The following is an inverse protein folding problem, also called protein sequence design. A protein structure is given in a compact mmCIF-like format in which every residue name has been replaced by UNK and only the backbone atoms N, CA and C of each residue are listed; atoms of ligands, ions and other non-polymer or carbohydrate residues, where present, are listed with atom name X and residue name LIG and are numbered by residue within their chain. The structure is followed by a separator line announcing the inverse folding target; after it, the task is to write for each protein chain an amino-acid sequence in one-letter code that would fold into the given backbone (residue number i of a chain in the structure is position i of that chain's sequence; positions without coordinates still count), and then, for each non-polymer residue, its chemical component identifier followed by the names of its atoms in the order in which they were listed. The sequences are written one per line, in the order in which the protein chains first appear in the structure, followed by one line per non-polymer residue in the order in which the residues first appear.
data_IF_598455271720
#
_entry.id   IF_598455271720
#
_cell.length_a   1.000
_cell.length_b   1.000
_cell.length_c   1.000
_cell.angle_alpha   90.00
_cell.angle_beta   90.00
_cell.angle_gamma   90.00
#
_symmetry.space_group_name_H-M   'P 1'
#
loop_
_entity.id
_entity.type
_entity.pdbx_description
1 polymer ?
#
# COMPACT_ATOMS: atom_id res chain seq x y z
N UNK A 1 -27.76 -3.59 15.43
CA UNK A 1 -27.23 -4.63 14.96
C UNK A 1 -25.90 -4.38 13.88
N UNK A 2 -24.55 -4.98 14.24
CA UNK A 2 -23.32 -4.70 13.66
C UNK A 2 -23.98 -5.01 12.03
N UNK A 3 -24.00 -4.61 11.00
CA UNK A 3 -23.66 -4.81 10.21
C UNK A 3 -22.13 -5.17 9.56
N UNK A 4 -21.98 -6.57 9.42
CA UNK A 4 -20.25 -6.82 8.69
C UNK A 4 -20.57 -6.71 7.12
N UNK A 5 -20.07 -5.67 6.93
CA UNK A 5 -19.60 -5.14 5.43
C UNK A 5 -18.81 -6.29 4.68
N UNK A 6 -18.24 -6.79 5.09
CA UNK A 6 -17.51 -8.02 4.65
C UNK A 6 -17.22 -9.29 5.72
N UNK A 7 -17.25 -10.79 5.39
CA UNK A 7 -16.63 -11.81 5.98
C UNK A 7 -15.58 -11.94 5.49
N UNK A 8 -14.73 -12.70 6.54
CA UNK A 8 -13.60 -12.94 6.53
C UNK A 8 -13.19 -14.00 5.36
N UNK A 9 -14.15 -14.47 5.01
CA UNK A 9 -13.45 -15.60 3.41
C UNK A 9 -13.56 -14.26 2.09
N UNK A 10 -14.15 -13.32 2.42
CA UNK A 10 -14.40 -12.35 1.60
C UNK A 10 -13.68 -11.34 1.50
N UNK A 11 -12.85 -10.95 3.05
CA UNK A 11 -11.41 -10.32 2.81
C UNK A 11 -10.14 -11.31 2.39
N UNK A 12 -10.32 -12.40 2.46
CA UNK A 12 -9.34 -13.29 2.58
C UNK A 12 -8.88 -13.70 0.67
N UNK A 13 -10.35 -13.37 0.40
CA UNK A 13 -10.44 -13.51 -1.90
C UNK A 13 -9.87 -12.08 -1.93
N UNK A 14 -10.67 -10.84 -1.43
CA UNK A 14 -9.96 -9.70 -1.66
C UNK A 14 -8.20 -9.66 -1.52
N UNK A 15 -7.55 -10.01 -0.39
CA UNK A 15 -6.42 -9.56 -0.36
C UNK A 15 -5.52 -10.87 -1.57
N UNK A 16 -6.25 -12.01 -1.66
CA UNK A 16 -5.09 -12.98 -2.62
C UNK A 16 -5.61 -12.36 -3.80
N UNK A 17 -6.72 -11.59 -4.66
CA UNK A 17 -6.86 -11.24 -5.84
C UNK A 17 -6.08 -9.64 -6.15
N UNK A 18 -5.77 -9.28 -4.97
CA UNK A 18 -4.89 -7.66 -4.75
C UNK A 18 -3.65 -8.08 -4.92
N UNK A 19 -3.23 -9.32 -4.31
CA UNK A 19 -1.82 -9.86 -4.59
C UNK A 19 -1.47 -10.07 -5.72
N UNK A 20 -2.61 -11.15 -6.24
CA UNK A 20 -2.17 -11.06 -7.98
C UNK A 20 -1.85 -10.11 -8.59
N UNK A 21 -3.23 -9.32 -9.05
CA UNK A 21 -2.78 -7.97 -9.29
C UNK A 21 -1.55 -7.43 -9.12
N UNK A 22 -0.92 -6.87 -8.45
CA UNK A 22 0.37 -6.95 -7.81
C UNK A 22 1.28 -7.87 -8.67
N UNK A 23 1.21 -8.67 -8.75
CA UNK A 23 2.50 -9.65 -8.96
C UNK A 23 2.50 -9.50 -10.77
N UNK A 24 1.09 -9.12 -11.12
CA UNK A 24 0.96 -9.59 -12.59
C UNK A 24 1.58 -7.89 -13.21
N UNK A 25 1.33 -6.80 -12.28
CA UNK A 25 1.97 -5.49 -12.45
C UNK A 25 3.26 -5.28 -12.46
N UNK A 26 4.30 -6.32 -11.87
CA UNK A 26 5.44 -6.69 -11.86
C UNK A 26 6.11 -7.58 -11.76
N UNK A 27 5.83 -8.09 -12.96
CA UNK A 27 6.00 -9.57 -13.26
C UNK A 27 8.06 -9.76 -13.69
N UNK A 28 8.52 -8.73 -13.79
CA UNK A 28 9.83 -7.96 -14.20
C UNK A 28 10.51 -7.43 -13.19
N UNK A 29 9.69 -7.41 -12.20
CA UNK A 29 10.74 -6.16 -11.00
C UNK A 29 11.00 -7.69 -10.02
N UNK A 30 12.51 -7.25 -9.19
CA UNK A 30 13.58 -7.67 -8.87
C UNK A 30 12.90 -7.12 -7.32
N UNK A 31 12.26 -5.94 -7.21
CA UNK A 31 11.67 -5.58 -6.02
C UNK A 31 10.56 -4.81 -5.64
N UNK A 32 9.65 -4.87 -4.71
CA UNK A 32 8.38 -4.47 -4.93
C UNK A 32 8.53 -3.78 -3.52
N UNK A 33 8.02 -2.28 -3.43
CA UNK A 33 7.86 -1.49 -2.39
C UNK A 33 5.74 -1.34 -1.95
N UNK A 34 6.05 -2.40 -0.86
CA UNK A 34 4.23 -2.02 -0.32
C UNK A 34 4.68 -1.17 0.73
N UNK A 35 3.91 -0.04 0.52
CA UNK A 35 3.57 0.95 2.02
C UNK A 35 2.73 1.22 2.13
N UNK A 36 2.50 0.81 3.28
CA UNK A 36 1.05 0.55 4.13
C UNK A 36 1.17 2.01 4.68
N UNK A 37 -0.14 3.24 4.41
CA UNK A 37 -0.75 3.95 5.76
C UNK A 37 -0.64 3.43 6.91
N UNK A 38 -0.48 4.02 8.18
CA UNK A 38 -0.07 3.75 9.39
C UNK A 38 -1.67 3.44 10.20
N UNK A 39 -2.10 2.68 10.38
CA UNK A 39 -3.50 2.07 11.52
C UNK A 39 -3.75 0.44 10.33
N UNK A 40 -5.17 0.62 10.10
CA UNK A 40 -5.36 -0.22 8.97
C UNK A 40 -5.05 -0.78 7.75
N UNK A 41 -4.64 -0.08 6.88
CA UNK A 41 -3.56 0.09 5.82
C UNK A 41 -2.59 -0.78 6.01
N UNK A 42 -2.11 -0.27 6.72
CA UNK A 42 -0.34 -0.77 7.56
C UNK A 42 -0.38 -2.45 7.82
N UNK A 43 -1.81 -2.53 8.23
CA UNK A 43 -2.10 -3.88 8.85
C UNK A 43 -2.75 -4.75 7.47
N UNK A 44 -3.61 -4.51 6.74
CA UNK A 44 -3.97 -4.72 5.73
C UNK A 44 -2.31 -5.36 4.03
N UNK A 45 -1.07 -3.99 4.14
CA UNK A 45 -0.02 -3.97 3.66
C UNK A 45 0.45 -5.40 4.11
N UNK A 46 0.76 -5.49 5.14
CA UNK A 46 1.77 -6.62 5.80
C UNK A 46 0.50 -8.40 5.50
N UNK A 47 -0.84 -7.97 5.75
CA UNK A 47 -1.44 -9.46 4.75
C UNK A 47 -1.09 -9.61 3.32
N UNK A 48 -1.06 -8.38 2.70
CA UNK A 48 -0.61 -8.58 1.21
C UNK A 48 0.87 -9.29 0.94
N UNK A 49 1.52 -8.62 1.95
CA UNK A 49 3.30 -9.07 1.86
C UNK A 49 3.20 -10.74 1.56
N UNK A 50 2.65 -10.76 2.79
CA UNK A 50 2.41 -11.97 3.21
C UNK A 50 2.28 -13.15 2.11
N UNK A 51 0.97 -12.77 1.87
CA UNK A 51 0.68 -13.48 -0.32
C UNK A 51 1.69 -13.34 -1.04
N UNK A 52 1.94 -11.92 -1.28
CA UNK A 52 2.96 -11.69 -2.51
C UNK A 52 4.35 -13.19 -1.99
N UNK A 53 4.71 -12.74 -0.97
CA UNK A 53 5.95 -13.78 -0.94
C UNK A 53 5.91 -15.48 -0.97
N UNK A 54 4.43 -15.78 -0.97
CA UNK A 54 4.33 -17.18 -1.89
C UNK A 54 3.84 -17.34 -3.52
N UNK A 55 3.95 -16.07 -4.06
CA UNK A 55 3.93 -16.04 -5.28
C UNK A 55 4.46 -15.91 -6.48
N UNK A 56 5.52 -15.09 -5.38
CA UNK A 56 6.91 -14.26 -6.23
C UNK A 56 8.17 -14.49 -5.50
N UNK A 57 9.22 -14.12 -6.32
CA UNK A 57 10.89 -14.23 -6.04
C UNK A 57 11.21 -13.04 -5.15
N UNK A 58 10.45 -11.68 -6.35
CA UNK A 58 11.13 -10.73 -6.09
C UNK A 58 11.05 -10.39 -4.35
N UNK A 59 11.96 -9.37 -3.83
CA UNK A 59 12.08 -8.69 -2.61
C UNK A 59 11.24 -7.67 -2.85
N UNK A 60 9.93 -8.26 -1.49
CA UNK A 60 9.01 -7.00 -1.12
C UNK A 60 9.31 -6.69 0.18
N UNK A 61 9.43 -5.23 0.35
CA UNK A 61 9.73 -4.49 1.17
C UNK A 61 8.42 -3.96 1.56
N UNK A 62 8.05 -4.33 2.97
CA UNK A 62 6.99 -3.49 3.81
C UNK A 62 7.54 -1.98 4.60
N UNK A 63 6.99 -1.05 3.82
CA UNK A 63 7.18 0.46 3.68
C UNK A 63 6.14 1.09 5.17
N UNK A 64 6.33 1.52 6.04
CA UNK A 64 5.03 2.36 6.83
C UNK A 64 5.09 3.50 6.15
N UNK A 65 3.83 4.19 6.04
CA UNK A 65 3.37 5.82 6.00
C UNK A 65 2.68 6.36 6.97
N UNK A 66 3.32 7.51 7.62
CA UNK A 66 2.69 8.23 8.72
C UNK A 66 2.61 9.29 8.40
N UNK A 67 1.33 10.21 9.01
CA UNK A 67 1.26 11.94 8.20
C UNK A 67 0.32 12.16 9.43
N UNK A 68 0.14 13.21 10.39
CA UNK A 68 -0.67 13.78 11.34
C UNK A 68 -2.23 14.39 10.11
N UNK A 69 -2.86 13.49 10.52
CA UNK A 69 -4.47 13.34 9.77
C UNK A 69 -4.89 14.72 9.88
N UNK A 70 -4.67 15.71 11.05
CA UNK A 70 -5.37 16.74 11.11
C UNK A 70 -5.00 18.12 10.47
N UNK A 71 -2.88 17.60 10.28
CA UNK A 71 -2.91 19.24 9.25
C UNK A 71 -1.36 18.57 8.73
N UNK A 72 -2.24 17.33 7.60
CA UNK A 72 -0.80 16.76 6.89
C UNK A 72 -0.17 17.84 5.55
N UNK A 73 0.11 18.12 5.67
CA UNK A 73 0.61 20.06 4.73
C UNK A 73 1.74 20.22 5.95
N UNK A 74 1.28 20.69 6.48
CA UNK A 74 2.58 20.93 8.26
C UNK A 74 2.95 20.17 8.22
N UNK A 75 2.24 18.84 8.34
CA UNK A 75 3.32 17.72 9.34
C UNK A 75 4.02 17.24 8.22
N UNK A 76 3.53 16.87 7.25
CA UNK A 76 4.56 15.96 6.56
C UNK A 76 3.90 14.61 6.57
N UNK A 77 4.36 14.25 5.12
CA UNK A 77 4.44 12.63 4.75
C UNK A 77 5.76 11.88 5.52
N UNK A 78 5.61 11.32 6.51
CA UNK A 78 7.20 10.38 7.05
C UNK A 78 6.84 8.55 6.09
N UNK A 79 8.44 8.15 5.76
CA UNK A 79 8.52 6.51 5.53
C UNK A 79 9.34 6.16 6.72
N UNK A 80 9.05 4.84 6.56
CA UNK A 80 9.99 4.08 7.50
C UNK A 80 11.17 3.62 6.50
N UNK A 81 11.47 3.34 5.15
CA UNK A 81 12.39 3.31 4.52
C UNK A 81 13.15 4.90 3.88
N UNK A 82 14.13 5.41 3.81
CA UNK A 82 14.73 6.39 3.33
C UNK A 82 14.27 6.55 1.62
N UNK A 83 14.50 8.07 1.35
CA UNK A 83 14.34 8.07 -0.95
C UNK A 83 14.99 6.93 -1.43
N UNK A 84 16.06 7.10 -1.02
CA UNK A 84 16.66 6.39 -2.04
C UNK A 84 16.48 4.82 -1.95
N UNK A 85 15.91 4.17 -0.91
CA UNK A 85 15.57 3.07 -1.00
C UNK A 85 14.52 2.64 -1.92
N UNK A 86 13.51 3.64 -2.61
CA UNK A 86 12.30 3.75 -3.30
C UNK A 86 12.63 4.13 -4.74
N UNK A 87 13.41 4.48 -5.28
CA UNK A 87 14.01 5.11 -6.52
C UNK A 87 14.18 4.47 -7.50
N UNK A 88 13.55 4.39 -8.41
CA UNK A 88 13.48 3.56 -9.65
C UNK A 88 12.39 2.47 -9.39
N UNK A 89 11.98 2.24 -8.03
CA UNK A 89 11.52 1.08 -8.06
C UNK A 89 10.00 1.11 -8.44
N UNK A 90 9.06 0.39 -8.09
CA UNK A 90 7.83 0.23 -8.32
C UNK A 90 7.36 0.20 -6.84
N UNK A 91 6.04 1.12 -6.65
CA UNK A 91 5.45 1.22 -5.27
C UNK A 91 4.44 1.19 -5.02
N UNK A 92 3.56 0.19 -4.78
CA UNK A 92 1.95 0.20 -4.01
C UNK A 92 1.55 0.71 -2.78
N UNK A 93 0.98 1.60 -2.74
CA UNK A 93 0.35 2.48 -1.70
C UNK A 93 -0.54 1.68 -1.33
N UNK A 94 -1.17 1.25 0.20
CA UNK A 94 -2.00 0.26 0.64
C UNK A 94 -2.59 1.24 1.70
N UNK A 95 -3.82 1.34 1.85
CA UNK A 95 -4.76 1.68 2.41
C UNK A 95 -6.04 0.61 2.85
N UNK A 96 -6.64 0.47 4.12
CA UNK A 96 -7.84 -0.41 4.56
C UNK A 96 -8.97 0.12 3.48
N UNK A 97 -9.19 1.50 3.47
CA UNK A 97 -10.73 1.98 3.51
C UNK A 97 -10.73 3.48 2.70
N UNK A 98 -10.89 3.64 1.54
CA UNK A 98 -11.25 4.88 0.22
C UNK A 98 -12.36 5.12 0.96
N UNK A 99 -12.55 6.58 1.25
CA UNK A 99 -13.25 7.72 1.79
C UNK A 99 -13.16 8.41 0.79
N UNK A 100 -12.96 9.74 1.69
CA UNK A 100 -12.35 11.18 0.61
C UNK A 100 -11.34 10.86 0.36
N UNK A 101 -10.53 10.09 0.01
CA UNK A 101 -8.86 9.95 -0.38
C UNK A 101 -7.97 10.35 0.04
N UNK A 102 -7.88 11.56 1.03
CA UNK A 102 -7.10 12.90 1.21
C UNK A 102 -5.94 12.09 2.03
N UNK A 103 -5.50 10.87 2.32
CA UNK A 103 -4.61 10.22 2.97
C UNK A 103 -3.89 9.40 1.53
N UNK A 104 -4.65 8.87 1.11
CA UNK A 104 -4.11 8.22 -0.48
C UNK A 104 -3.63 9.71 -1.24
N UNK A 105 -4.12 10.43 -1.31
CA UNK A 105 -3.62 11.86 -2.23
C UNK A 105 -2.36 12.42 -1.90
N UNK A 106 -1.95 12.65 -0.18
CA UNK A 106 -1.24 12.89 0.47
C UNK A 106 -0.26 11.84 0.33
N UNK A 107 0.15 10.89 0.39
CA UNK A 107 0.75 9.50 0.15
C UNK A 107 1.51 9.03 -0.93
N UNK A 108 0.45 9.50 -1.89
CA UNK A 108 0.84 9.49 -3.95
C UNK A 108 2.08 10.41 -3.94
N UNK A 109 1.35 11.60 -3.59
CA UNK A 109 2.26 13.34 -3.53
C UNK A 109 3.45 12.93 -2.80
N UNK A 110 3.85 12.41 -1.49
CA UNK A 110 4.92 12.19 -1.14
C UNK A 110 5.75 11.40 -2.10
N UNK A 111 5.28 10.28 -2.45
CA UNK A 111 5.91 9.18 -3.15
C UNK A 111 6.43 9.70 -4.70
N UNK A 112 5.43 10.68 -5.30
CA UNK A 112 5.74 11.34 -6.63
C UNK A 112 6.88 12.93 -6.52
N UNK A 113 7.72 12.68 -5.39
CA UNK A 113 8.56 14.03 -5.43
C UNK A 113 9.57 13.06 -5.67
N UNK A 114 9.58 11.42 -5.86
CA UNK A 114 10.88 10.67 -6.58
C UNK A 114 10.86 10.21 -7.83
N UNK A 115 11.71 9.80 -8.74
CA UNK A 115 11.47 9.29 -9.30
C UNK A 115 11.38 7.57 -9.38
N UNK A 116 9.93 7.17 -9.63
CA UNK A 116 9.46 5.67 -9.23
C UNK A 116 9.65 5.04 -10.86
N UNK A 117 9.63 3.65 -11.05
CA UNK A 117 9.42 2.68 -12.29
C UNK A 117 7.96 3.13 -12.44
N UNK A 118 6.93 2.85 -11.32
CA UNK A 118 5.63 2.94 -11.17
C UNK A 118 4.73 3.50 -9.46
N UNK A 119 3.86 3.83 -9.47
CA UNK A 119 3.00 4.07 -8.50
C UNK A 119 1.81 3.43 -8.68
N UNK A 120 1.39 2.56 -7.83
CA UNK A 120 -0.07 1.84 -7.73
C UNK A 120 -0.57 2.18 -6.23
N UNK A 121 -1.97 2.31 -6.30
CA UNK A 121 -2.56 2.37 -5.02
C UNK A 121 -3.65 0.67 -4.89
N UNK A 122 -3.53 0.43 -3.59
CA UNK A 122 -4.87 -0.75 -3.86
C UNK A 122 -5.35 -0.73 -2.25
N UNK A 123 -7.02 -0.91 -1.77
CA UNK A 123 -7.73 -0.27 -1.15
C UNK A 123 -8.47 -1.64 -0.94
N UNK A 124 -8.75 -2.34 0.47
CA UNK A 124 -9.68 -2.93 0.69
C UNK A 124 -10.88 -2.96 0.70
N UNK A 125 -11.63 -1.75 0.74
CA UNK A 125 -13.19 -1.41 0.64
C UNK A 125 -12.96 0.04 0.08
N UNK A 126 -13.74 0.51 -0.88
CA UNK A 126 -14.07 1.73 -1.17
C UNK A 126 -15.86 1.87 -0.78
N UNK A 127 -15.50 3.46 -0.44
CA UNK A 127 -16.74 3.70 0.59
C UNK A 127 -17.82 5.23 0.12
#
# INVERSE_FOLDING_TARGET
MQQNILSHQQIQHKIERIAYQIYEANVYEEEIIIAGIEGGGLQFAKKIVAKLKKITEAKIVLCKLSMDKKDPLTSGVRTSIAEEEFVNKSVVLVDDVLNSGTTLIYGVHHFLKTPLKQLKTAVLVNR
#
